data_IF_438265213897
#
_entry.id   IF_438265213897
#
_cell.length_a   1.000
_cell.length_b   1.000
_cell.length_c   1.000
_cell.angle_alpha   90.00
_cell.angle_beta   90.00
_cell.angle_gamma   90.00
#
_symmetry.space_group_name_H-M   'P 1'
#
loop_
_entity.id
_entity.type
_entity.pdbx_description
1 polymer ?
#
# COMPACT_ATOMS: atom_id res chain seq x y z
N UNK A 1 -14.97 13.01 4.21
CA UNK A 1 -13.73 12.12 5.13
C UNK A 1 -12.56 13.90 5.18
N UNK A 2 -12.11 14.92 6.03
CA UNK A 2 -11.65 15.71 5.67
C UNK A 2 -10.14 15.75 6.69
N UNK A 3 -8.91 16.02 6.26
CA UNK A 3 -7.72 16.00 7.37
C UNK A 3 -7.94 17.33 7.72
N UNK A 4 -7.56 17.59 9.24
CA UNK A 4 -8.06 19.00 9.97
C UNK A 4 -6.45 19.02 10.18
N UNK A 5 -5.72 18.39 10.45
CA UNK A 5 -4.09 18.85 11.05
C UNK A 5 -3.09 17.44 10.95
N UNK A 6 -1.78 18.35 10.68
CA UNK A 6 -0.79 17.32 10.50
C UNK A 6 0.17 17.90 11.13
N UNK A 7 1.23 17.03 11.69
CA UNK A 7 2.32 17.19 12.46
C UNK A 7 2.79 16.30 11.97
N UNK A 8 4.45 16.47 11.88
CA UNK A 8 5.22 15.80 11.23
C UNK A 8 6.68 16.14 12.05
N UNK A 9 7.43 14.97 12.53
CA UNK A 9 8.97 14.91 13.09
C UNK A 9 9.53 14.50 12.81
N UNK A 10 10.57 14.56 12.56
CA UNK A 10 12.00 14.13 11.88
C UNK A 10 11.68 13.51 10.35
N UNK A 11 10.75 13.71 9.26
CA UNK A 11 10.47 12.95 8.44
C UNK A 11 11.02 14.20 7.53
N UNK A 12 11.86 13.03 6.25
CA UNK A 12 12.58 13.31 4.83
C UNK A 12 13.38 14.67 5.14
N UNK A 13 13.09 15.55 4.86
CA UNK A 13 14.08 16.85 5.16
C UNK A 13 13.50 17.90 6.09
N UNK A 14 12.09 17.40 6.84
CA UNK A 14 11.56 17.84 7.72
C UNK A 14 11.71 18.19 9.14
N UNK A 15 12.52 18.48 9.31
CA UNK A 15 12.92 18.66 11.17
C UNK A 15 11.38 18.80 12.37
N UNK A 16 10.57 19.68 11.83
CA UNK A 16 9.31 19.53 12.61
C UNK A 16 8.19 20.55 11.78
N UNK A 17 7.16 20.14 11.70
CA UNK A 17 5.86 21.03 10.85
C UNK A 17 4.62 20.49 11.90
N UNK A 18 3.66 21.81 12.24
CA UNK A 18 2.45 21.48 12.83
C UNK A 18 1.74 22.29 12.02
N UNK A 19 0.97 22.03 11.45
CA UNK A 19 -0.35 22.89 10.50
C UNK A 19 -1.34 22.85 10.54
N UNK A 20 -2.67 23.03 10.62
CA UNK A 20 -3.87 23.04 10.48
C UNK A 20 -4.14 23.43 9.05
N UNK A 21 -5.13 22.10 8.92
CA UNK A 21 -5.40 22.24 7.24
C UNK A 21 -6.67 23.18 6.74
N UNK A 22 -6.50 23.97 5.51
CA UNK A 22 -7.77 24.70 5.62
C UNK A 22 -8.87 23.57 4.32
N UNK A 23 -10.05 24.21 4.96
CA UNK A 23 -10.77 22.82 4.84
C UNK A 23 -11.39 22.30 3.30
N UNK A 24 -11.84 22.76 1.77
CA UNK A 24 -11.48 22.29 0.79
C UNK A 24 -10.37 22.11 -0.62
N UNK A 25 -9.68 23.09 0.08
CA UNK A 25 -8.46 23.60 -1.27
C UNK A 25 -7.41 24.07 -0.36
N UNK A 26 -5.90 23.49 -0.03
CA UNK A 26 -4.76 24.18 0.30
C UNK A 26 -3.80 24.10 -0.65
N UNK A 27 -3.10 24.89 -0.24
CA UNK A 27 -2.16 25.34 -1.81
C UNK A 27 -0.59 25.50 -0.84
N UNK A 28 0.50 24.23 -1.09
CA UNK A 28 1.82 24.66 -0.68
C UNK A 28 2.38 25.43 -1.36
N UNK A 29 2.98 26.31 -0.94
CA UNK A 29 4.32 27.41 -2.18
C UNK A 29 5.09 27.75 -1.58
N UNK A 30 6.29 27.55 -2.57
CA UNK A 30 8.07 27.75 -2.20
C UNK A 30 8.56 27.22 -3.28
N UNK A 31 9.95 27.42 -3.09
CA UNK A 31 10.55 26.61 -3.81
C UNK A 31 10.88 25.40 -3.99
N UNK A 32 11.94 24.61 -5.18
CA UNK A 32 11.81 23.25 -5.45
C UNK A 32 12.90 22.56 -4.25
N UNK A 33 12.54 21.32 -3.91
CA UNK A 33 13.15 20.52 -2.68
C UNK A 33 12.73 21.52 -1.27
N UNK A 34 12.12 21.97 -0.70
CA UNK A 34 11.47 22.54 0.49
C UNK A 34 10.64 21.94 1.05
N UNK A 35 10.28 20.70 0.42
CA UNK A 35 9.39 19.43 1.43
C UNK A 35 8.47 19.37 1.09
N UNK A 36 7.33 19.96 -0.09
CA UNK A 36 6.07 20.73 -0.33
C UNK A 36 5.67 19.14 -0.80
N UNK A 37 6.52 18.37 -1.49
CA UNK A 37 6.12 17.04 -1.98
C UNK A 37 5.97 15.52 -0.62
N UNK A 38 7.02 16.56 0.09
CA UNK A 38 7.37 15.05 1.50
C UNK A 38 6.00 15.23 2.73
N UNK A 39 5.33 16.66 2.26
CA UNK A 39 4.49 17.12 3.15
C UNK A 39 2.85 15.81 2.57
N UNK A 40 2.84 16.28 1.34
CA UNK A 40 1.86 15.31 0.54
C UNK A 40 2.13 13.71 0.77
N UNK A 41 3.74 13.59 0.58
CA UNK A 41 3.74 12.09 0.50
C UNK A 41 3.16 11.54 2.36
N UNK A 42 3.83 12.52 3.37
CA UNK A 42 3.09 12.26 4.91
C UNK A 42 1.57 11.91 5.09
N UNK A 43 0.62 12.69 4.07
CA UNK A 43 -0.57 12.82 3.97
C UNK A 43 -1.08 11.20 3.57
N UNK A 44 -0.46 10.89 2.44
CA UNK A 44 -0.64 9.77 1.61
C UNK A 44 -0.03 8.41 2.50
N UNK A 45 1.38 8.76 3.39
CA UNK A 45 1.60 7.53 4.36
C UNK A 45 0.70 6.99 5.24
N UNK A 46 -0.20 8.28 5.98
CA UNK A 46 -0.96 8.04 6.94
C UNK A 46 -2.57 7.53 6.34
N UNK A 47 -2.43 7.61 4.95
CA UNK A 47 -3.59 6.98 4.53
C UNK A 47 -3.55 5.21 4.23
N UNK A 48 -2.01 5.16 3.57
CA UNK A 48 -1.40 3.50 3.21
C UNK A 48 -0.63 2.82 4.02
N UNK A 49 -0.33 3.78 5.03
CA UNK A 49 0.70 3.11 6.28
C UNK A 49 2.34 2.80 5.58
N UNK A 50 2.30 3.47 3.81
CA UNK A 50 3.69 2.84 3.25
C UNK A 50 4.08 4.47 3.00
N UNK A 51 5.70 4.46 3.23
CA UNK A 51 6.33 5.62 2.16
C UNK A 51 6.03 5.52 0.13
N UNK A 52 5.44 5.91 -0.34
CA UNK A 52 5.43 6.18 -1.56
C UNK A 52 6.33 5.99 -2.65
N UNK A 53 7.26 6.67 -1.95
CA UNK A 53 8.99 7.03 -2.69
C UNK A 53 10.58 6.65 -2.22
N UNK A 54 9.62 5.28 -1.06
CA UNK A 54 10.71 4.93 -0.15
C UNK A 54 10.75 3.03 -0.31
N UNK A 55 11.72 3.08 -0.94
CA UNK A 55 12.07 1.41 -0.76
C UNK A 55 12.00 1.14 0.78
N UNK A 56 12.94 1.59 1.38
CA UNK A 56 12.53 1.36 2.86
C UNK A 56 12.48 1.72 4.17
N UNK A 57 12.01 1.37 4.46
CA UNK A 57 11.11 2.52 5.99
C UNK A 57 12.08 3.36 6.15
N UNK A 58 13.47 3.00 6.39
CA UNK A 58 14.43 4.14 6.95
C UNK A 58 15.04 5.25 6.81
N UNK A 59 14.75 5.30 5.05
CA UNK A 59 14.86 6.85 4.20
C UNK A 59 14.10 7.82 4.29
N UNK A 60 12.94 7.37 5.18
CA UNK A 60 11.58 8.07 5.57
C UNK A 60 12.65 9.24 6.81
N UNK A 61 13.13 8.47 7.78
CA UNK A 61 13.72 9.42 8.63
C UNK A 61 14.55 10.85 8.32
N UNK A 62 14.08 11.77 8.48
CA UNK A 62 15.44 12.69 8.67
C UNK A 62 16.79 12.03 8.65
N UNK A 63 17.77 12.66 7.66
CA UNK A 63 19.39 12.25 7.69
C UNK A 63 19.96 12.67 9.08
N UNK A 64 19.88 13.99 8.88
CA UNK A 64 20.52 14.44 10.21
C UNK A 64 19.50 13.47 11.69
N UNK A 65 18.71 13.27 11.51
CA UNK A 65 18.29 12.22 12.93
C UNK A 65 18.66 10.58 12.80
N UNK A 66 19.14 9.99 12.24
CA UNK A 66 19.95 9.08 11.85
C UNK A 66 21.27 9.03 12.80
N UNK A 67 21.83 10.51 12.90
CA UNK A 67 23.16 10.03 14.25
C UNK A 67 22.26 10.20 15.50
N UNK A 68 21.23 10.52 15.90
CA UNK A 68 20.45 10.46 16.78
C UNK A 68 20.78 8.81 17.65
N UNK A 69 20.69 9.05 19.11
CA UNK A 69 20.93 7.72 19.76
C UNK A 69 19.80 7.34 19.78
N UNK A 70 18.36 7.96 19.00
CA UNK A 70 17.19 6.22 19.25
C UNK A 70 16.59 7.32 18.14
N UNK A 71 17.23 7.12 16.14
CA UNK A 71 16.57 7.67 15.14
C UNK A 71 15.13 7.37 14.77
N UNK A 72 14.26 8.46 14.80
CA UNK A 72 12.96 8.39 14.74
C UNK A 72 12.19 9.23 13.85
N UNK A 73 11.06 9.04 12.91
CA UNK A 73 10.15 9.64 12.35
C UNK A 73 8.31 9.37 12.86
N UNK A 74 7.98 10.32 13.24
CA UNK A 74 6.43 10.58 12.99
C UNK A 74 5.64 11.53 12.32
N UNK A 75 4.67 10.90 11.88
CA UNK A 75 3.59 11.59 11.61
C UNK A 75 2.49 11.38 11.53
N UNK A 76 2.04 12.34 12.43
CA UNK A 76 0.28 12.34 13.13
C UNK A 76 -0.78 13.19 11.76
N UNK A 77 -2.11 12.36 11.96
CA UNK A 77 -2.89 12.99 11.26
C UNK A 77 -4.07 12.95 12.16
N UNK A 78 -5.03 13.93 12.06
CA UNK A 78 -6.54 14.53 12.53
C UNK A 78 -7.45 14.39 11.33
N UNK A 79 -8.39 14.00 11.45
CA UNK A 79 -9.43 13.96 10.68
C UNK A 79 -10.72 14.09 11.33
N UNK A 80 -11.54 14.68 10.49
CA UNK A 80 -13.18 14.25 10.28
C UNK A 80 -13.73 13.25 9.17
N UNK A 81 -14.48 12.28 9.99
CA UNK A 81 -14.97 11.08 9.01
C UNK A 81 -16.23 10.80 9.81
N UNK A 82 -17.29 10.35 8.74
CA UNK A 82 -18.66 10.09 8.78
C UNK A 82 -18.68 9.44 10.15
N UNK A 83 -17.90 8.81 11.15
CA UNK A 83 -17.87 7.79 11.69
C UNK A 83 -17.45 8.81 13.00
N UNK A 84 -17.10 9.83 13.21
CA UNK A 84 -16.45 11.03 14.16
C UNK A 84 -14.87 10.90 13.87
N UNK A 85 -14.34 11.81 14.78
CA UNK A 85 -12.95 12.32 14.78
C UNK A 85 -12.01 10.31 14.53
N UNK A 86 -11.00 11.40 14.56
CA UNK A 86 -10.02 9.91 13.46
C UNK A 86 -8.84 10.80 13.97
N UNK A 87 -7.63 10.14 14.36
CA UNK A 87 -6.65 10.14 14.63
C UNK A 87 -5.36 8.83 14.31
N UNK A 88 -4.63 9.25 13.51
CA UNK A 88 -3.63 8.00 12.89
C UNK A 88 -2.51 8.55 12.93
N UNK A 89 -1.45 7.71 13.49
CA UNK A 89 -0.03 8.03 14.04
C UNK A 89 0.63 6.86 13.40
N UNK A 90 1.89 7.40 12.45
CA UNK A 90 2.92 6.27 12.13
C UNK A 90 4.18 6.85 12.81
N UNK A 91 4.62 5.71 13.41
CA UNK A 91 6.30 6.17 14.03
C UNK A 91 7.13 5.18 13.66
N UNK A 92 8.47 5.36 12.89
CA UNK A 92 9.33 4.97 12.54
C UNK A 92 10.61 5.06 13.59
N UNK A 93 10.73 3.79 13.85
CA UNK A 93 12.08 4.03 14.52
C UNK A 93 13.42 3.15 14.32
N UNK A 94 14.41 3.58 13.88
CA UNK A 94 15.34 2.96 13.04
C UNK A 94 16.86 2.58 14.03
N UNK A 95 17.66 1.39 14.07
CA UNK A 95 18.78 1.14 14.87
C UNK A 95 19.88 0.49 13.25
N UNK A 96 20.90 0.62 14.06
CA UNK A 96 22.08 -0.05 13.13
C UNK A 96 21.75 -1.11 12.79
N UNK A 97 22.15 -1.78 11.33
CA UNK A 97 21.60 -3.36 10.83
C UNK A 97 23.13 -3.49 10.10
N UNK A 98 23.10 -4.82 9.73
CA UNK A 98 24.32 -5.40 9.57
C UNK A 98 24.50 -4.61 7.73
N UNK A 99 23.39 -4.10 7.25
CA UNK A 99 23.39 -3.93 5.65
C UNK A 99 23.15 -2.54 5.60
N UNK A 100 22.89 -1.80 6.94
CA UNK A 100 22.41 -0.65 6.99
C UNK A 100 21.20 -0.33 8.03
N UNK A 101 20.53 0.94 8.00
CA UNK A 101 20.09 1.35 9.31
C UNK A 101 18.19 0.03 8.74
N UNK A 102 17.79 -0.34 10.18
CA UNK A 102 16.66 -1.19 10.06
C UNK A 102 15.24 -0.12 10.60
N UNK A 103 14.53 0.17 10.12
CA UNK A 103 13.48 0.74 10.61
C UNK A 103 12.42 -0.49 11.32
N UNK A 104 11.67 -0.31 12.29
CA UNK A 104 10.68 -0.28 13.09
C UNK A 104 9.23 0.32 12.59
N UNK A 105 8.10 -0.12 11.82
CA UNK A 105 7.36 0.80 11.86
C UNK A 105 6.38 -0.02 13.04
N UNK A 106 6.14 1.06 13.45
CA UNK A 106 4.88 1.33 14.83
C UNK A 106 3.63 2.27 14.60
N UNK A 107 2.09 1.84 14.27
CA UNK A 107 1.00 2.55 14.07
C UNK A 107 -0.17 2.46 15.19
N UNK A 108 -0.20 4.19 15.20
CA UNK A 108 -1.74 3.95 16.65
C UNK A 108 -2.96 4.47 15.07
N UNK A 109 -4.63 4.13 15.54
CA UNK A 109 -5.34 5.14 15.48
C UNK A 109 -6.04 5.30 16.43
N UNK A 110 -6.53 6.24 16.97
CA UNK A 110 -6.79 7.02 17.93
C UNK A 110 -6.57 6.38 19.32
N UNK A 111 -4.99 6.68 19.55
CA UNK A 111 -3.97 6.23 20.30
C UNK A 111 -3.99 5.14 20.79
N UNK A 112 -4.44 4.16 20.17
CA UNK A 112 -4.26 2.22 20.20
C UNK A 112 -3.62 1.89 19.26
N UNK A 113 -2.62 1.21 19.56
CA UNK A 113 -1.82 0.42 18.70
C UNK A 113 -2.42 -0.72 17.68
N UNK A 114 -2.06 -0.41 16.61
CA UNK A 114 -3.16 -1.50 15.24
C UNK A 114 -1.65 -2.07 14.84
N UNK A 115 -1.96 -3.20 13.91
CA UNK A 115 -1.50 -3.28 12.59
C UNK A 115 -1.84 -2.90 11.94
N UNK A 116 -0.69 -2.80 10.68
CA UNK A 116 -0.61 -2.08 9.37
C UNK A 116 -2.13 -2.47 8.60
N UNK A 117 -2.04 -3.92 8.19
CA UNK A 117 -3.34 -4.12 7.40
C UNK A 117 -4.90 -3.72 8.49
N UNK A 118 -5.07 -3.46 9.86
CA UNK A 118 -5.99 -2.87 10.34
C UNK A 118 -6.20 -1.17 10.40
N UNK A 119 -5.11 -0.56 10.41
CA UNK A 119 -4.72 0.64 10.49
C UNK A 119 -5.12 1.54 8.53
N UNK A 120 -4.50 0.98 8.08
CA UNK A 120 -4.25 1.35 6.64
C UNK A 120 -6.12 1.06 5.81
N UNK A 121 -6.55 2.19 5.38
CA UNK A 121 -7.81 2.75 4.41
C UNK A 121 -8.36 3.19 5.95
N UNK A 122 -8.02 3.63 7.45
CA UNK A 122 -8.98 4.67 8.20
C UNK A 122 -9.03 6.07 7.84
N UNK A 123 -7.63 6.33 7.48
CA UNK A 123 -7.70 7.50 5.95
C UNK A 123 -7.63 6.99 4.69
N UNK A 124 -8.48 7.55 3.59
CA UNK A 124 -8.22 7.34 3.10
C UNK A 124 -7.69 9.01 1.66
N UNK A 125 -6.88 8.52 1.07
CA UNK A 125 -6.19 9.06 0.41
C UNK A 125 -5.98 8.96 -1.07
N UNK A 126 -5.82 10.04 -2.31
CA UNK A 126 -5.07 9.61 -3.81
C UNK A 126 -3.94 10.74 -4.01
N UNK A 127 -3.07 10.43 -4.09
CA UNK A 127 -2.00 11.06 -4.69
C UNK A 127 -1.79 11.05 -5.61
N UNK A 128 -1.90 12.30 -6.61
CA UNK A 128 -1.62 12.46 -7.86
C UNK A 128 0.25 12.66 -8.23
N UNK A 129 0.77 12.50 -9.04
CA UNK A 129 2.39 12.56 -9.05
C UNK A 129 2.80 12.59 -10.32
N UNK A 130 3.76 13.17 -10.70
CA UNK A 130 4.73 12.89 -12.38
C UNK A 130 4.93 11.38 -12.77
N UNK A 131 5.51 10.94 -11.05
CA UNK A 131 5.73 9.43 -11.27
C UNK A 131 4.56 8.48 -12.02
N UNK A 132 2.95 8.75 -12.05
CA UNK A 132 1.48 8.22 -12.23
C UNK A 132 1.95 8.32 -14.14
N UNK A 133 2.68 8.82 -14.91
CA UNK A 133 2.87 8.29 -16.26
C UNK A 133 3.53 6.84 -16.40
N UNK A 134 4.24 6.12 -15.38
CA UNK A 134 5.05 5.13 -15.23
C UNK A 134 4.00 4.07 -15.07
N UNK A 135 2.36 4.24 -14.88
CA UNK A 135 1.55 3.54 -14.29
C UNK A 135 1.66 2.75 -16.21
N UNK A 136 2.12 4.19 -17.35
CA UNK A 136 1.57 3.86 -18.79
C UNK A 136 2.57 2.63 -19.44
N UNK A 137 4.11 3.63 -19.34
CA UNK A 137 4.91 3.13 -20.13
C UNK A 137 6.13 2.52 -19.23
N UNK A 138 5.62 2.25 -17.55
CA UNK A 138 6.62 1.65 -17.11
C UNK A 138 6.21 0.26 -16.82
N UNK A 139 7.27 -0.42 -15.73
CA UNK A 139 6.87 -2.35 -15.35
C UNK A 139 6.01 -2.71 -14.94
N UNK A 140 5.65 -3.64 -14.75
CA UNK A 140 4.27 -4.29 -13.79
C UNK A 140 4.42 -4.67 -12.92
N UNK A 141 5.35 -4.23 -11.78
CA UNK A 141 5.25 -4.26 -10.71
C UNK A 141 4.92 -2.26 -9.75
N UNK A 142 4.79 -1.46 -10.93
CA UNK A 142 4.71 -0.06 -10.44
C UNK A 142 2.91 -0.17 -10.89
N UNK A 143 2.23 -0.84 -11.78
CA UNK A 143 1.04 -1.18 -11.85
C UNK A 143 0.30 -2.08 -10.84
N UNK A 144 1.56 -3.03 -10.35
CA UNK A 144 0.38 -3.92 -9.27
C UNK A 144 0.50 -3.01 -7.76
N UNK A 145 1.70 -2.47 -7.97
CA UNK A 145 1.66 -1.59 -6.49
C UNK A 145 0.73 -0.46 -6.57
N UNK A 146 0.30 0.01 -7.43
CA UNK A 146 -0.93 1.24 -7.95
C UNK A 146 -1.94 0.71 -6.95
N UNK A 147 -2.48 -0.73 -7.96
CA UNK A 147 -3.66 -1.31 -8.06
C UNK A 147 -3.52 -1.89 -6.27
N UNK A 148 -2.49 -2.32 -5.71
CA UNK A 148 -2.76 -3.17 -4.26
C UNK A 148 -2.92 -2.35 -3.54
N UNK A 149 -2.28 -0.77 -3.31
CA UNK A 149 -2.51 0.19 -2.82
C UNK A 149 -3.81 1.38 -2.67
N UNK A 150 -3.92 0.90 -4.16
CA UNK A 150 -5.68 1.35 -3.92
C UNK A 150 -6.68 0.43 -3.24
N UNK A 151 -6.52 -0.71 -3.74
CA UNK A 151 -7.55 -2.19 -3.20
C UNK A 151 -7.07 -1.71 -1.59
N UNK A 152 -5.75 -1.92 -0.77
CA UNK A 152 -5.98 -1.55 0.53
C UNK A 152 -6.55 -0.92 1.39
N UNK A 153 -6.88 0.25 0.78
CA UNK A 153 -7.57 1.32 1.16
C UNK A 153 -8.83 1.30 1.49
N UNK A 154 -9.63 0.70 0.93
CA UNK A 154 -11.15 0.16 0.37
C UNK A 154 -11.75 -1.34 0.60
N UNK A 155 -10.48 -2.18 0.55
CA UNK A 155 -11.02 -3.61 0.71
C UNK A 155 -10.11 -4.39 2.64
N UNK A 156 -10.55 -4.04 3.29
CA UNK A 156 -10.49 -4.98 4.37
C UNK A 156 -9.99 -6.41 4.51
N UNK A 157 -10.55 -7.24 3.62
CA UNK A 157 -10.47 -8.57 3.36
C UNK A 157 -8.80 -8.41 2.04
N UNK A 158 -9.25 -7.83 1.16
CA UNK A 158 -7.86 -7.84 0.39
C UNK A 158 -6.49 -7.30 0.81
N UNK A 159 -6.13 -6.08 2.27
CA UNK A 159 -5.46 -5.57 3.01
C UNK A 159 -4.84 -7.14 3.78
N UNK A 160 -5.89 -7.65 4.35
CA UNK A 160 -5.46 -8.69 5.24
C UNK A 160 -5.10 -9.81 4.60
N UNK A 161 -5.82 -10.32 3.29
CA UNK A 161 -4.97 -11.39 2.70
C UNK A 161 -3.47 -11.30 1.79
N UNK A 162 -3.43 -10.11 1.16
CA UNK A 162 -2.49 -9.41 0.86
C UNK A 162 -1.20 -9.78 1.96
N UNK A 163 -1.76 -9.15 3.09
CA UNK A 163 -0.32 -9.28 4.40
C UNK A 163 0.12 -10.67 4.56
N UNK A 164 -1.11 -11.66 4.38
CA UNK A 164 -0.39 -13.29 4.87
C UNK A 164 -0.10 -13.44 3.58
N UNK A 165 -0.21 -13.10 2.49
CA UNK A 165 0.49 -13.91 1.47
C UNK A 165 2.16 -13.25 1.25
N UNK A 166 2.67 -11.89 1.38
CA UNK A 166 3.77 -11.81 1.50
C UNK A 166 4.33 -12.47 2.89
N UNK A 167 3.79 -12.57 3.52
CA UNK A 167 4.33 -13.47 5.28
C UNK A 167 4.82 -14.45 4.66
N UNK A 168 3.84 -15.45 4.28
CA UNK A 168 3.86 -16.66 4.03
C UNK A 168 4.45 -17.05 2.63
N UNK A 169 4.71 -16.23 1.51
CA UNK A 169 5.74 -15.92 0.42
C UNK A 169 7.36 -15.97 1.04
N UNK A 170 7.55 -15.24 2.08
CA UNK A 170 8.77 -15.35 2.42
C UNK A 170 9.05 -16.09 3.07
N UNK A 171 8.76 -16.61 4.12
CA UNK A 171 8.80 -17.87 4.85
C UNK A 171 8.66 -19.49 3.70
N UNK A 172 7.94 -19.54 2.81
CA UNK A 172 8.25 -20.24 1.93
C UNK A 172 8.93 -20.58 0.83
N UNK A 173 10.02 -19.26 0.64
CA UNK A 173 11.20 -18.78 -0.18
C UNK A 173 12.61 -19.19 0.82
N UNK A 174 12.48 -19.04 2.21
CA UNK A 174 13.13 -19.24 2.88
C UNK A 174 13.43 -20.64 3.20
N UNK A 175 11.96 -21.63 3.22
CA UNK A 175 12.13 -23.05 3.78
C UNK A 175 13.04 -23.50 2.01
N UNK A 176 12.73 -23.01 1.00
CA UNK A 176 12.92 -23.39 -0.14
C UNK A 176 14.55 -23.07 -0.21
N UNK A 177 15.23 -22.36 0.87
CA UNK A 177 16.76 -21.97 0.64
C UNK A 177 17.30 -23.13 1.61
N UNK A 178 16.61 -23.48 2.55
CA UNK A 178 17.00 -24.28 3.18
C UNK A 178 16.61 -25.69 2.74
N UNK A 179 16.04 -26.25 1.96
CA UNK A 179 15.66 -27.51 1.49
C UNK A 179 16.98 -27.54 0.13
N UNK A 180 17.52 -26.16 -0.55
CA UNK A 180 18.74 -26.55 -1.37
C UNK A 180 19.54 -26.81 -0.54
N UNK A 181 19.89 -26.12 0.36
CA UNK A 181 21.36 -26.26 1.51
C UNK A 181 20.98 -27.71 1.84
N UNK A 182 19.93 -28.92 1.99
CA UNK A 182 20.09 -29.82 2.44
C UNK A 182 19.75 -29.73 4.18
N UNK A 183 19.19 -28.69 4.77
CA UNK A 183 19.03 -28.41 6.09
C UNK A 183 17.26 -28.69 6.25
N UNK A 184 16.21 -28.85 4.83
CA UNK A 184 15.08 -28.84 5.21
C UNK A 184 14.26 -29.69 4.45
N UNK A 185 13.41 -31.04 4.72
CA UNK A 185 12.84 -31.92 3.49
C UNK A 185 11.79 -30.66 2.89
N UNK A 186 10.94 -31.53 1.73
CA UNK A 186 10.20 -31.01 0.95
C UNK A 186 8.75 -31.61 1.18
N UNK A 187 8.69 -32.05 2.62
CA UNK A 187 7.09 -32.00 3.11
C UNK A 187 6.37 -31.47 3.75
N UNK A 188 7.00 -30.02 4.04
CA UNK A 188 6.26 -29.06 4.35
C UNK A 188 5.97 -27.93 3.45
N UNK A 189 5.86 -28.66 1.63
CA UNK A 189 5.72 -27.31 1.28
C UNK A 189 4.25 -27.33 0.71
N UNK A 190 3.66 -28.82 0.55
CA UNK A 190 2.24 -28.69 0.20
C UNK A 190 1.20 -27.73 1.50
N UNK A 191 1.62 -27.73 2.43
CA UNK A 191 1.01 -26.40 3.46
C UNK A 191 1.42 -24.97 2.95
N UNK A 192 2.34 -24.96 2.65
CA UNK A 192 2.40 -23.70 2.29
C UNK A 192 1.68 -23.25 0.80
N UNK A 193 1.79 -24.13 0.04
CA UNK A 193 1.61 -24.01 -1.18
C UNK A 193 -0.27 -23.91 -1.43
N UNK A 194 -0.96 -24.65 -0.67
CA UNK A 194 -2.36 -24.97 0.08
C UNK A 194 -2.31 -23.17 0.68
N UNK A 195 -1.93 -22.58 1.74
CA UNK A 195 -2.29 -21.44 2.50
C UNK A 195 -1.94 -20.27 1.53
N UNK A 196 -0.89 -20.29 0.46
CA UNK A 196 -0.72 -18.99 -0.15
C UNK A 196 -1.65 -19.36 -1.73
N UNK A 197 -2.08 -20.39 -2.26
CA UNK A 197 -2.72 -20.37 -3.04
C UNK A 197 -4.48 -20.09 -2.38
N UNK A 198 -5.16 -20.03 -1.02
CA UNK A 198 -5.92 -19.54 -0.63
C UNK A 198 -5.70 -17.90 -0.79
N UNK A 199 -4.81 -17.62 -0.21
CA UNK A 199 -4.63 -15.88 0.22
C UNK A 199 -4.94 -15.54 -1.32
N UNK A 200 -4.27 -16.13 -2.44
CA UNK A 200 -4.24 -15.68 -3.47
C UNK A 200 -5.24 -15.70 -4.52
N UNK A 201 -6.03 -16.57 -4.26
CA UNK A 201 -7.21 -16.61 -4.63
C UNK A 201 -7.81 -14.86 -4.74
N UNK A 202 -7.77 -14.65 -3.20
CA UNK A 202 -8.74 -13.44 -2.84
C UNK A 202 -8.16 -12.87 -3.52
N UNK A 203 -6.57 -12.85 -3.97
CA UNK A 203 -5.69 -11.35 -4.02
C UNK A 203 -6.56 -11.21 -5.90
N UNK A 204 -6.41 -12.21 -6.41
CA UNK A 204 -6.59 -12.33 -7.86
C UNK A 204 -8.26 -12.29 -8.14
N UNK A 205 -8.73 -12.61 -7.63
CA UNK A 205 -10.02 -12.14 -7.76
C UNK A 205 -10.83 -10.82 -7.49
N UNK A 206 -10.18 -9.77 -6.73
CA UNK A 206 -10.09 -8.82 -6.17
C UNK A 206 -9.93 -7.67 -6.84
N UNK A 207 -8.62 -7.84 -7.74
CA UNK A 207 -7.74 -7.17 -8.29
C UNK A 207 -8.87 -6.93 -9.77
N UNK A 208 -8.86 -8.45 -10.17
CA UNK A 208 -9.75 -8.62 -11.39
C UNK A 208 -11.06 -7.41 -11.67
N UNK A 209 -11.63 -7.84 -10.38
CA UNK A 209 -13.30 -6.56 -10.13
C UNK A 209 -13.07 -5.22 -9.98
N UNK A 210 -11.50 -5.10 -8.74
CA UNK A 210 -11.43 -3.73 -9.32
C UNK A 210 -10.74 -3.12 -10.75
N UNK A 211 -9.81 -4.02 -10.95
CA UNK A 211 -9.53 -3.40 -12.75
C UNK A 211 -10.44 -3.59 -13.73
N UNK A 212 -11.60 -4.45 -13.58
CA UNK A 212 -12.86 -4.17 -14.95
C UNK A 212 -13.33 -2.79 -14.18
N UNK A 213 -13.30 -2.33 -12.88
CA UNK A 213 -14.46 -1.12 -12.48
C UNK A 213 -13.51 -0.05 -12.71
N UNK A 214 -12.04 0.39 -12.97
CA UNK A 214 -11.08 1.18 -12.94
C UNK A 214 -11.12 1.13 -14.72
N UNK A 215 -11.72 0.07 -15.25
CA UNK A 215 -11.28 0.03 -16.89
C UNK A 215 -12.41 0.79 -17.34
N UNK A 216 -13.79 0.81 -16.66
CA UNK A 216 -14.53 1.53 -16.99
C UNK A 216 -14.75 3.15 -16.97
N UNK A 217 -14.43 3.40 -15.53
CA UNK A 217 -14.06 4.72 -15.11
C UNK A 217 -13.20 5.38 -16.14
N UNK A 218 -11.51 4.47 -15.82
CA UNK A 218 -10.84 5.62 -17.62
C UNK A 218 -10.93 5.65 -18.60
N UNK A 219 -11.88 4.60 -19.26
CA UNK A 219 -12.36 4.22 -20.69
C UNK A 219 -13.51 5.96 -20.83
N UNK A 220 -14.12 6.27 -19.45
CA UNK A 220 -16.06 7.33 -19.82
C UNK A 220 -14.60 8.76 -19.66
N UNK A 221 -13.50 8.58 -18.68
CA UNK A 221 -13.04 9.40 -18.48
C UNK A 221 -12.11 9.90 -20.10
N UNK A 222 -11.05 9.10 -20.37
CA UNK A 222 -10.34 9.37 -21.48
C UNK A 222 -11.17 9.88 -22.88
N UNK A 223 -12.50 9.41 -22.92
CA UNK A 223 -13.23 9.09 -24.08
C UNK A 223 -13.44 11.10 -23.89
N UNK A 224 -13.50 11.58 -23.08
CA UNK A 224 -14.02 13.33 -22.47
C UNK A 224 -12.74 14.03 -22.19
N UNK A 225 -11.36 13.34 -22.61
CA UNK A 225 -9.91 14.11 -22.37
C UNK A 225 -9.47 13.76 -23.99
N UNK A 226 -9.33 12.85 -24.51
CA UNK A 226 -9.04 12.40 -25.82
C UNK A 226 -10.05 11.92 -26.89
N UNK A 227 -10.84 12.59 -27.32
CA UNK A 227 -11.90 12.06 -28.42
C UNK A 227 -11.61 11.54 -29.92
N UNK A 228 -12.06 10.06 -29.97
CA UNK A 228 -11.59 9.08 -31.45
C UNK A 228 -10.32 8.26 -30.80
N UNK A 229 -9.76 8.32 -29.33
CA UNK A 229 -8.59 7.26 -28.61
C UNK A 229 -9.54 6.24 -27.99
N UNK A 230 -9.17 4.95 -27.76
CA UNK A 230 -9.86 3.74 -27.52
C UNK A 230 -8.81 3.52 -25.90
N UNK A 231 -9.27 3.28 -24.48
CA UNK A 231 -8.29 3.10 -23.80
C UNK A 231 -9.42 1.63 -23.35
N UNK A 232 -7.90 0.96 -22.99
CA UNK A 232 -8.62 -0.49 -22.81
C UNK A 232 -7.50 -0.92 -21.68
N UNK A 233 -8.02 -1.99 -20.79
CA UNK A 233 -6.95 -2.18 -19.66
C UNK A 233 -7.17 -3.93 -19.42
N UNK A 234 -6.39 -4.87 -19.58
CA UNK A 234 -6.34 -5.92 -20.10
C UNK A 234 -5.51 -6.78 -18.32
N UNK A 235 -6.35 -7.45 -17.58
CA UNK A 235 -5.74 -8.53 -16.56
C UNK A 235 -4.74 -9.73 -16.86
N UNK A 236 -3.65 -9.44 -16.44
CA UNK A 236 -3.08 -10.27 -17.24
C UNK A 236 -2.75 -11.53 -15.62
N UNK A 237 -3.10 -12.46 -15.18
CA UNK A 237 -2.32 -13.20 -14.08
C UNK A 237 -1.25 -13.75 -13.99
N UNK A 238 -0.26 -14.13 -13.30
CA UNK A 238 0.74 -15.25 -13.51
C UNK A 238 0.29 -16.78 -13.44
N UNK A 239 -1.24 -16.75 -13.20
CA UNK A 239 -1.64 -18.42 -13.57
C UNK A 239 -1.70 -18.29 -14.91
N UNK A 240 -1.37 -19.41 -15.34
CA UNK A 240 -2.13 -19.38 -16.60
C UNK A 240 -3.74 -19.54 -16.49
N UNK A 241 -4.55 -19.03 -17.51
CA UNK A 241 -5.82 -19.21 -16.96
C UNK A 241 -6.32 -20.70 -17.05
N UNK A 242 -6.95 -21.17 -16.45
CA UNK A 242 -7.85 -22.18 -16.05
C UNK A 242 -8.90 -21.86 -16.65
N UNK A 243 -8.75 -23.21 -17.67
CA UNK A 243 -10.01 -23.17 -18.63
C UNK A 243 -11.63 -23.34 -17.52
N UNK A 244 -11.46 -22.38 -16.56
CA UNK A 244 -13.29 -22.63 -15.78
C UNK A 244 -14.06 -22.11 -17.07
N UNK A 245 -14.72 -23.02 -17.47
CA UNK A 245 -15.87 -23.12 -18.46
C UNK A 245 -17.32 -22.52 -17.22
N UNK A 246 -17.58 -21.15 -18.13
CA UNK A 246 -18.54 -20.66 -17.71
C UNK A 246 -19.96 -21.43 -16.73
N UNK A 247 -20.08 -22.35 -17.42
CA UNK A 247 -21.19 -23.27 -17.00
C UNK A 247 -20.75 -24.29 -15.68
N UNK A 248 -19.64 -24.95 -15.27
CA UNK A 248 -19.00 -25.34 -14.44
C UNK A 248 -19.21 -24.58 -13.27
N UNK A 249 -19.01 -22.86 -13.10
CA UNK A 249 -18.90 -22.16 -11.86
C UNK A 249 -20.37 -21.51 -11.47
N UNK A 250 -21.58 -22.21 -12.49
CA UNK A 250 -23.07 -21.83 -11.93
C UNK A 250 -23.29 -22.83 -11.22
N UNK A 251 -22.75 -24.72 -11.82
CA UNK A 251 -23.22 -25.73 -10.96
C UNK A 251 -23.18 -26.10 -9.26
N UNK A 252 -22.19 -24.99 -9.04
CA UNK A 252 -21.32 -24.99 -7.48
C UNK A 252 -21.96 -24.33 -6.73
N UNK A 253 -22.16 -23.16 -7.71
CA UNK A 253 -23.07 -22.32 -6.42
C UNK A 253 -24.23 -22.21 -6.29
N UNK A 254 -25.17 -23.40 -7.16
CA UNK A 254 -26.48 -24.29 -7.05
C UNK A 254 -26.55 -24.92 -6.09
N UNK A 255 -25.47 -25.79 -6.18
CA UNK A 255 -25.19 -27.07 -5.32
C UNK A 255 -24.84 -26.32 -4.07
N UNK A 256 -24.64 -24.97 -3.36
CA UNK A 256 -24.56 -24.91 -1.83
C UNK A 256 -25.98 -23.85 -1.57
N UNK A 257 -26.33 -23.48 -2.57
CA UNK A 257 -27.99 -23.40 -2.04
C UNK A 257 -29.12 -24.05 -1.55
#
# INVERSE_FOLDING_TARGET
MRLTHLLLTDYRNIERLEIDLPGRVGVFVGENAQGKSNILEAIYMLATIRAARAEQDAQVIRRAALDDVLPAARVVGQAETAEGPLKVEVTLTSRPGPNGPIATKTVKVNGVAKRVSAAVGRLTAVLFTADDLHLIDGSPSTRRRFLDMALAQVDPVYSKARSRFDRLLTQRNHLLRRIREGAANRDELPYWDEEIARDGAVIFSRRARALDSISRLAQETHAKLAPGEHLATHYRPGLEPLAIDPAEAEEEAIAEA
#
